data_IF_081119822597
#
_entry.id   IF_081119822597
#
_cell.length_a   1.000
_cell.length_b   1.000
_cell.length_c   1.000
_cell.angle_alpha   90.00
_cell.angle_beta   90.00
_cell.angle_gamma   90.00
#
_symmetry.space_group_name_H-M   'P 1'
#
loop_
_entity.id
_entity.type
_entity.pdbx_description
1 polymer ?
#
# COMPACT_ATOMS: atom_id res chain seq x y z
N UNK A 1 9.36 -17.24 2.75
CA UNK A 1 8.78 -17.82 4.10
C UNK A 1 7.47 -17.65 4.57
N UNK A 2 6.92 -18.66 4.69
CA UNK A 2 5.57 -19.08 4.89
C UNK A 2 5.13 -18.93 6.17
N UNK A 3 3.97 -17.66 6.41
CA UNK A 3 3.55 -17.08 7.46
C UNK A 3 2.63 -18.27 7.93
N UNK A 4 3.31 -18.58 9.40
CA UNK A 4 2.63 -19.83 9.89
C UNK A 4 1.63 -18.80 11.09
N UNK A 5 -0.02 -19.65 11.36
CA UNK A 5 -0.81 -19.08 11.57
C UNK A 5 -0.06 -18.83 13.22
N UNK A 6 -0.46 -17.37 13.53
CA UNK A 6 -0.41 -17.41 14.83
C UNK A 6 0.79 -16.48 14.98
N UNK A 7 1.41 -16.02 14.04
CA UNK A 7 3.03 -15.15 13.61
C UNK A 7 2.32 -13.90 13.62
N UNK A 8 2.83 -12.77 14.24
CA UNK A 8 3.01 -11.04 14.37
C UNK A 8 3.27 -10.95 12.67
N UNK A 9 2.44 -10.73 11.40
CA UNK A 9 2.63 -9.38 10.56
C UNK A 9 3.48 -8.10 10.59
N UNK A 10 3.91 -8.35 9.28
CA UNK A 10 5.36 -8.13 9.49
C UNK A 10 5.04 -6.43 9.57
N UNK A 11 3.71 -6.18 9.07
CA UNK A 11 3.23 -4.43 9.28
C UNK A 11 3.65 -3.76 10.74
N UNK A 12 3.30 -4.97 11.84
CA UNK A 12 3.26 -4.84 13.30
C UNK A 12 4.44 -5.27 13.56
N UNK A 13 5.25 -6.07 13.17
CA UNK A 13 6.71 -6.20 13.55
C UNK A 13 8.02 -4.81 13.22
N UNK A 14 7.25 -4.02 11.94
CA UNK A 14 8.27 -2.73 12.03
C UNK A 14 7.43 -1.35 12.48
N UNK A 15 5.83 -1.68 13.31
CA UNK A 15 5.69 -0.50 13.30
C UNK A 15 6.21 0.56 14.51
N UNK A 16 7.11 0.17 15.20
CA UNK A 16 7.80 0.41 16.01
C UNK A 16 6.66 1.19 17.42
N UNK A 17 7.25 1.75 18.53
CA UNK A 17 6.41 2.40 19.79
C UNK A 17 5.78 3.32 19.74
N UNK A 18 5.67 4.45 18.63
CA UNK A 18 5.38 5.75 18.50
C UNK A 18 3.86 5.74 18.01
N UNK A 19 3.23 6.53 18.69
CA UNK A 19 1.91 6.76 18.06
C UNK A 19 1.61 7.06 16.52
N UNK A 20 2.83 7.75 15.68
CA UNK A 20 2.89 7.69 14.74
C UNK A 20 2.94 6.71 13.42
N UNK A 21 3.97 6.04 14.28
CA UNK A 21 3.91 4.67 13.47
C UNK A 21 3.20 3.52 13.67
N UNK A 22 2.60 3.40 14.75
CA UNK A 22 1.11 2.71 14.98
C UNK A 22 0.39 3.08 13.91
N UNK A 23 -0.02 4.17 13.81
CA UNK A 23 -1.49 5.12 12.97
C UNK A 23 -1.20 4.83 11.68
N UNK A 24 0.00 4.83 11.30
CA UNK A 24 0.89 4.48 9.51
C UNK A 24 0.57 2.38 9.14
N UNK A 25 0.93 2.03 10.70
CA UNK A 25 1.15 0.20 10.08
C UNK A 25 -0.83 0.41 10.36
N UNK A 26 -1.46 0.58 11.10
CA UNK A 26 -2.99 0.68 11.23
C UNK A 26 -3.79 0.66 9.73
N UNK A 27 -3.54 2.10 9.26
CA UNK A 27 -3.87 2.26 8.01
C UNK A 27 -3.68 1.07 6.75
N UNK A 28 -2.27 0.88 6.99
CA UNK A 28 -2.24 -0.19 6.32
C UNK A 28 -3.14 -1.53 6.37
N UNK A 29 -2.76 -2.25 7.23
CA UNK A 29 -3.70 -3.10 7.99
C UNK A 29 -5.00 -3.20 7.86
N UNK A 30 -5.39 -2.35 7.77
CA UNK A 30 -6.93 -2.20 7.12
C UNK A 30 -7.12 -1.97 5.98
N UNK A 31 -6.49 -1.60 4.98
CA UNK A 31 -6.24 -1.91 3.31
C UNK A 31 -6.03 -3.20 3.21
N UNK A 32 -4.95 -3.98 3.69
CA UNK A 32 -4.93 -5.16 3.63
C UNK A 32 -5.91 -6.25 4.26
N UNK A 33 -6.67 -5.97 5.26
CA UNK A 33 -7.57 -6.87 5.17
C UNK A 33 -8.78 -6.37 4.67
N UNK A 34 -8.67 -5.92 3.66
CA UNK A 34 -9.82 -5.89 2.84
C UNK A 34 -11.19 -4.76 3.58
N UNK A 35 -10.63 -4.34 4.49
CA UNK A 35 -12.46 -3.26 5.68
C UNK A 35 -12.12 -2.37 5.73
N UNK A 36 -11.09 -1.78 4.31
CA UNK A 36 -11.02 -0.21 3.59
C UNK A 36 -11.97 -0.02 2.95
N UNK A 37 -12.92 0.95 3.31
CA UNK A 37 -14.03 1.57 2.69
C UNK A 37 -13.90 2.20 1.35
N UNK A 38 -13.44 1.71 0.34
CA UNK A 38 -13.50 2.59 -1.33
C UNK A 38 -15.05 2.93 -1.73
N UNK A 39 -15.44 3.63 -2.70
CA UNK A 39 -16.27 3.89 -3.44
C UNK A 39 -17.10 2.87 -4.00
N UNK A 40 -15.77 1.52 -4.78
CA UNK A 40 -16.15 0.37 -5.03
C UNK A 40 -16.95 -0.70 -4.37
N UNK A 41 -16.60 -0.52 -2.68
CA UNK A 41 -16.97 -1.38 -2.21
C UNK A 41 -18.07 -1.09 -1.65
N UNK A 42 -18.53 0.55 -1.23
CA UNK A 42 -19.90 0.81 -1.01
C UNK A 42 -20.90 0.69 -1.85
N UNK A 43 -20.85 1.21 -3.53
CA UNK A 43 -21.31 1.05 -4.67
C UNK A 43 -21.87 -0.57 -4.77
N UNK A 44 -21.36 -1.32 -4.30
CA UNK A 44 -21.51 -3.00 -4.32
C UNK A 44 -22.30 -3.16 -3.22
N UNK A 45 -22.34 -2.74 -1.88
CA UNK A 45 -22.98 -3.31 -1.47
C UNK A 45 -24.34 -2.35 -0.50
N UNK A 46 -24.61 -1.42 -1.37
CA UNK A 46 -25.98 -0.40 -1.34
C UNK A 46 -26.79 -0.47 -2.30
N UNK A 47 -27.94 -0.64 -2.25
CA UNK A 47 -29.30 -0.43 -3.28
C UNK A 47 -29.70 1.06 -3.88
N UNK A 48 -28.68 2.30 -3.78
CA UNK A 48 -28.72 3.32 -4.34
C UNK A 48 -27.65 3.63 -4.82
N UNK A 49 -27.15 4.78 -5.48
CA UNK A 49 -26.60 5.37 -6.67
C UNK A 49 -25.06 5.96 -6.00
N UNK A 50 -24.69 5.18 -5.19
CA UNK A 50 -23.24 5.08 -5.06
C UNK A 50 -22.39 4.75 -5.74
N UNK A 51 -21.42 6.14 -6.83
CA UNK A 51 -20.57 5.63 -7.73
C UNK A 51 -19.59 4.82 -7.04
N UNK A 52 -18.90 4.57 -7.95
CA UNK A 52 -17.57 3.48 -8.06
C UNK A 52 -16.64 4.19 -8.47
N UNK A 53 -16.96 4.83 -8.85
CA UNK A 53 -15.84 6.33 -9.58
C UNK A 53 -15.04 7.19 -8.32
N UNK A 54 -13.35 7.09 -8.73
CA UNK A 54 -12.53 7.78 -7.80
C UNK A 54 -12.96 9.32 -7.17
N UNK A 55 -13.55 9.46 -6.22
CA UNK A 55 -14.14 10.64 -6.02
C UNK A 55 -12.48 12.19 -5.85
N UNK A 56 -11.31 11.34 -5.84
CA UNK A 56 -9.98 12.27 -6.31
C UNK A 56 -9.93 12.42 -7.84
N UNK A 57 -10.03 11.47 -8.32
CA UNK A 57 -9.61 11.80 -10.13
C UNK A 57 -10.24 12.12 -10.71
N UNK A 58 -11.90 11.36 -10.42
CA UNK A 58 -12.98 11.64 -11.30
C UNK A 58 -12.78 10.95 -12.85
N UNK A 59 -11.85 9.73 -12.76
CA UNK A 59 -11.53 9.15 -14.21
C UNK A 59 -11.63 7.68 -13.95
N UNK A 60 -11.87 7.03 -13.21
CA UNK A 60 -12.03 5.78 -12.69
C UNK A 60 -12.23 5.05 -11.54
N UNK A 61 -12.66 3.82 -11.01
CA UNK A 61 -13.22 2.94 -10.52
C UNK A 61 -12.09 3.04 -9.24
N UNK A 62 -12.46 3.50 -8.32
CA UNK A 62 -11.90 3.32 -6.95
C UNK A 62 -11.78 2.11 -6.32
N UNK A 63 -10.12 1.62 -6.93
CA UNK A 63 -10.30 0.05 -6.18
C UNK A 63 -9.06 0.38 -5.51
N UNK A 64 -8.57 -1.03 -5.12
CA UNK A 64 -7.66 -0.81 -4.31
C UNK A 64 -6.41 -1.13 -4.89
N UNK A 65 -6.22 -1.47 -6.36
CA UNK A 65 -4.66 -1.36 -7.45
C UNK A 65 -4.90 -0.22 -7.98
N UNK A 66 -5.94 0.78 -8.03
CA UNK A 66 -6.22 2.11 -8.60
C UNK A 66 -5.35 3.20 -7.20
N UNK A 67 -6.06 3.29 -6.16
CA UNK A 67 -5.30 3.63 -5.22
C UNK A 67 -4.22 4.03 -4.78
N UNK A 68 -3.55 2.87 -5.12
CA UNK A 68 -2.10 3.00 -4.64
C UNK A 68 -1.05 3.23 -5.95
N UNK A 69 -1.63 2.86 -6.59
CA UNK A 69 -0.78 2.67 -8.32
C UNK A 69 -1.09 3.86 -9.29
N UNK A 70 -2.63 4.05 -9.50
CA UNK A 70 -3.03 4.76 -10.73
C UNK A 70 -3.26 5.86 -10.47
N UNK A 71 -3.83 6.59 -9.17
CA UNK A 71 -4.46 7.78 -9.34
C UNK A 71 -3.87 9.05 -9.65
N UNK A 72 -4.43 9.79 -10.46
CA UNK A 72 -3.29 11.05 -10.94
C UNK A 72 -3.87 12.02 -9.97
N UNK A 73 -4.68 12.14 -9.33
CA UNK A 73 -4.85 13.28 -7.94
C UNK A 73 -3.90 13.14 -6.65
N UNK A 74 -3.34 11.79 -6.67
CA UNK A 74 -2.63 11.26 -5.52
C UNK A 74 -0.71 11.13 -6.46
N UNK A 75 -0.48 11.01 -7.51
CA UNK A 75 0.67 11.05 -8.47
C UNK A 75 2.04 11.74 -7.87
N UNK A 76 1.62 13.01 -7.32
CA UNK A 76 2.57 13.94 -7.09
C UNK A 76 2.91 13.38 -5.29
N UNK A 77 2.25 12.72 -4.48
CA UNK A 77 1.86 11.59 -3.26
C UNK A 77 2.79 11.14 -3.44
N UNK A 78 2.65 9.73 -4.37
CA UNK A 78 3.20 8.50 -4.55
C UNK A 78 4.72 8.82 -5.06
N UNK A 79 5.08 9.59 -6.29
CA UNK A 79 6.06 9.18 -6.57
C UNK A 79 7.36 9.50 -6.22
N UNK A 80 7.66 10.33 -4.74
CA UNK A 80 8.43 9.75 -4.15
C UNK A 80 8.93 8.91 -3.59
N UNK A 81 7.97 7.95 -3.30
CA UNK A 81 8.04 6.86 -2.14
C UNK A 81 8.38 5.87 -3.64
N UNK A 82 7.54 5.94 -4.44
CA UNK A 82 8.04 4.54 -5.49
C UNK A 82 9.18 4.92 -5.63
N UNK A 83 9.68 6.58 -5.97
CA UNK A 83 11.11 6.08 -6.66
C UNK A 83 11.82 5.90 -5.46
N UNK A 84 11.95 5.89 -4.28
CA UNK A 84 12.24 5.59 -3.04
C UNK A 84 12.67 3.89 -3.26
N UNK A 85 11.23 3.31 -3.18
CA UNK A 85 11.48 1.93 -3.35
C UNK A 85 11.80 1.29 -4.40
N UNK A 86 12.20 1.78 -6.01
CA UNK A 86 13.02 1.76 -6.72
C UNK A 86 14.57 1.93 -6.47
N UNK A 87 14.91 2.81 -6.23
CA UNK A 87 16.24 3.23 -5.58
C UNK A 87 16.76 1.88 -5.25
N UNK A 88 15.75 1.69 -3.99
CA UNK A 88 16.56 0.84 -3.30
C UNK A 88 16.74 -0.94 -3.32
N UNK A 89 15.57 -1.22 -4.52
CA UNK A 89 15.34 -2.57 -5.01
C UNK A 89 16.37 -2.54 -6.26
N UNK A 90 16.85 -1.57 -6.91
CA UNK A 90 17.51 -1.61 -7.94
C UNK A 90 19.68 -1.42 -7.38
N UNK A 91 19.53 -1.06 -5.84
CA UNK A 91 20.48 -1.15 -5.18
C UNK A 91 21.01 -2.22 -4.54
N UNK A 92 20.19 -3.46 -4.81
CA UNK A 92 20.26 -4.80 -3.84
C UNK A 92 20.37 -5.45 -5.17
N UNK A 93 19.44 -5.60 -5.94
CA UNK A 93 19.34 -6.59 -7.10
C UNK A 93 18.15 -5.74 -8.48
N UNK A 94 18.82 -5.71 -9.38
CA UNK A 94 17.99 -5.29 -10.73
C UNK A 94 17.66 -6.29 -11.28
N UNK A 95 17.24 -7.26 -11.03
CA UNK A 95 16.43 -8.76 -11.31
C UNK A 95 15.38 -8.21 -10.34
N UNK A 96 14.92 -7.91 -9.26
CA UNK A 96 14.30 -7.85 -8.09
C UNK A 96 13.37 -6.66 -8.77
N UNK A 97 14.07 -5.51 -8.80
CA UNK A 97 13.33 -4.03 -9.18
C UNK A 97 12.52 -4.11 -10.90
N UNK A 98 12.98 -5.03 -11.79
CA UNK A 98 12.67 -5.06 -13.06
C UNK A 98 11.47 -6.19 -12.75
N UNK A 99 11.73 -7.16 -11.84
CA UNK A 99 10.22 -7.61 -11.78
C UNK A 99 8.98 -6.95 -10.98
N UNK A 100 9.62 -6.54 -9.89
CA UNK A 100 8.58 -5.41 -9.22
C UNK A 100 7.89 -4.74 -10.28
N UNK A 101 8.69 -3.50 -10.97
CA UNK A 101 8.36 -2.47 -11.56
C UNK A 101 7.56 -3.07 -13.07
N UNK A 102 8.16 -3.80 -13.55
CA UNK A 102 7.74 -4.46 -14.84
C UNK A 102 6.05 -5.26 -14.92
N UNK A 103 5.80 -5.74 -13.70
CA UNK A 103 4.45 -6.23 -12.99
C UNK A 103 3.64 -5.40 -12.20
N UNK A 104 2.66 -4.57 -12.40
CA UNK A 104 1.89 -4.12 -11.49
C UNK A 104 1.11 -4.95 -10.42
N UNK A 105 0.84 -5.91 -10.27
CA UNK A 105 0.56 -7.10 -9.78
C UNK A 105 1.35 -7.29 -8.83
N UNK A 106 2.63 -7.15 -8.75
CA UNK A 106 3.84 -7.37 -7.92
C UNK A 106 3.78 -6.37 -7.21
N UNK A 107 3.82 -5.00 -8.27
CA UNK A 107 4.30 -3.75 -7.31
C UNK A 107 2.95 -3.53 -6.31
N UNK A 108 1.82 -4.24 -6.40
CA UNK A 108 0.81 -3.52 -5.60
C UNK A 108 0.90 -4.63 -4.25
N UNK A 109 1.33 -5.71 -4.59
CA UNK A 109 1.72 -6.47 -3.34
C UNK A 109 3.15 -6.06 -2.58
N UNK A 110 4.10 -5.39 -3.17
CA UNK A 110 4.89 -4.86 -2.56
C UNK A 110 4.92 -4.19 -1.36
N UNK A 111 3.49 -3.36 -1.89
CA UNK A 111 3.14 -1.83 -1.00
C UNK A 111 1.94 -2.59 -0.59
N UNK A 112 1.12 -3.50 -0.63
CA UNK A 112 0.40 -3.93 0.87
C UNK A 112 1.39 -4.67 1.53
N UNK A 113 1.60 -5.64 0.97
CA UNK A 113 2.15 -7.21 1.87
C UNK A 113 3.83 -7.22 1.24
N UNK A 114 4.86 -6.68 1.55
CA UNK A 114 5.55 -7.39 1.06
C UNK A 114 6.44 -8.68 1.72
N UNK A 115 5.73 -9.73 2.67
CA UNK A 115 5.60 -10.88 3.05
C UNK A 115 5.28 -12.01 2.22
N UNK A 116 4.49 -11.05 1.16
CA UNK A 116 3.82 -12.01 0.37
C UNK A 116 4.42 -13.50 -0.31
N UNK A 117 4.44 -14.52 -0.32
CA UNK A 117 5.22 -15.99 -0.65
C UNK A 117 5.66 -15.48 -2.14
N UNK A 118 5.05 -14.85 -2.63
CA UNK A 118 5.30 -14.59 -4.43
C UNK A 118 6.35 -13.72 -4.44
N UNK A 119 6.79 -12.87 -3.35
CA UNK A 119 8.02 -12.13 -3.70
C UNK A 119 9.43 -13.10 -3.18
N UNK A 120 10.30 -14.13 -4.01
CA UNK A 120 11.12 -14.89 -3.46
C UNK A 120 12.18 -14.25 -3.79
N UNK A 121 12.19 -13.50 -2.06
CA UNK A 121 13.74 -12.64 -1.85
C UNK A 121 15.00 -14.09 -1.05
N UNK A 122 16.12 -13.76 -1.89
CA UNK A 122 17.03 -14.09 -0.87
C UNK A 122 17.35 -13.85 0.45
N UNK A 123 17.97 -14.71 1.38
CA UNK A 123 18.05 -14.78 3.18
C UNK A 123 18.77 -13.08 3.32
N UNK A 124 19.58 -12.18 2.21
CA UNK A 124 19.69 -10.90 2.69
C UNK A 124 18.39 -9.83 2.52
N UNK A 125 16.95 -10.53 2.36
CA UNK A 125 15.98 -10.37 2.10
C UNK A 125 15.36 -9.47 3.89
N UNK A 126 16.00 -9.91 5.02
CA UNK A 126 15.00 -9.63 6.07
C UNK A 126 15.18 -8.11 6.53
N UNK A 127 16.34 -7.20 6.32
CA UNK A 127 16.55 -6.38 6.28
C UNK A 127 15.99 -5.61 4.98
N UNK A 128 15.89 -5.85 3.62
CA UNK A 128 15.51 -5.49 3.36
C UNK A 128 13.65 -5.20 3.15
N UNK A 129 12.88 -6.26 3.91
CA UNK A 129 11.71 -5.98 4.14
C UNK A 129 11.31 -5.83 4.72
N UNK A 130 12.25 -5.15 6.10
CA UNK A 130 11.87 -3.99 6.98
C UNK A 130 12.28 -2.97 5.88
N UNK A 131 12.88 -2.21 5.20
CA UNK A 131 13.09 -0.85 4.82
C UNK A 131 11.74 -1.02 3.75
N UNK A 132 11.59 -1.94 3.05
CA UNK A 132 10.62 -1.78 2.03
C UNK A 132 9.47 -1.63 2.52
N UNK A 133 9.30 -2.41 3.60
CA UNK A 133 7.87 -2.41 5.05
C UNK A 133 7.78 -0.98 5.46
N UNK A 134 8.94 0.01 5.40
CA UNK A 134 8.65 1.29 6.36
C UNK A 134 8.09 2.12 4.99
N UNK A 135 8.87 1.93 3.55
CA UNK A 135 8.64 2.67 2.84
C UNK A 135 6.88 2.71 2.19
N UNK A 136 6.73 1.14 2.17
CA UNK A 136 5.28 0.70 1.40
C UNK A 136 4.25 1.18 2.65
N UNK A 137 4.48 1.46 4.16
CA UNK A 137 3.57 1.99 5.02
C UNK A 137 3.48 3.36 4.61
N UNK A 138 4.53 3.82 4.19
CA UNK A 138 4.51 5.47 4.14
C UNK A 138 3.68 5.71 3.44
N UNK A 139 3.76 5.14 1.98
CA UNK A 139 3.57 5.18 0.71
C UNK A 139 1.75 5.34 1.44
N UNK A 140 0.84 4.04 1.77
CA UNK A 140 0.08 3.81 1.75
C UNK A 140 -0.82 4.66 3.19
N UNK A 141 -0.01 5.26 4.19
CA UNK A 141 -0.38 6.51 5.13
C UNK A 141 -0.88 7.69 4.03
N UNK A 142 0.37 8.38 3.84
CA UNK A 142 0.29 9.38 2.38
C UNK A 142 -0.88 9.91 2.11
N UNK A 143 -1.20 8.26 1.38
CA UNK A 143 -2.54 8.31 0.31
C UNK A 143 -3.67 8.32 1.04
N UNK A 144 -3.66 7.73 2.13
CA UNK A 144 -4.63 7.89 2.97
C UNK A 144 -5.01 9.29 3.44
N UNK A 145 -4.04 10.19 3.74
CA UNK A 145 -3.99 10.98 4.32
C UNK A 145 -4.54 11.84 3.31
N UNK A 146 -4.13 12.20 2.10
CA UNK A 146 -4.64 12.56 0.92
C UNK A 146 -6.09 12.63 0.74
N UNK A 147 -6.43 11.51 0.85
CA UNK A 147 -7.71 11.32 0.36
C UNK A 147 -9.03 11.73 1.65
N UNK A 148 -8.33 11.76 2.70
CA UNK A 148 -9.47 12.06 3.90
C UNK A 148 -9.09 13.55 3.69
N UNK A 149 -8.45 14.27 3.14
CA UNK A 149 -8.16 15.66 2.98
C UNK A 149 -8.50 16.39 2.09
N UNK A 150 -8.96 15.25 1.11
CA UNK A 150 -9.55 15.74 -0.18
C UNK A 150 -11.51 15.55 -0.42
N UNK A 151 -11.64 14.56 0.84
CA UNK A 151 -13.11 14.29 0.87
C UNK A 151 -14.11 14.44 3.03
N UNK A 152 -13.02 16.27 2.85
CA UNK A 152 -12.89 16.38 4.50
C UNK A 152 -13.84 15.13 5.30
N UNK A 153 -13.05 14.20 5.26
CA UNK A 153 -13.18 12.90 6.25
C UNK A 153 -12.02 13.15 7.38
N UNK A 154 -12.64 13.64 8.23
CA UNK A 154 -12.16 13.45 9.76
C UNK A 154 -11.26 12.59 9.62
N UNK A 155 -9.87 12.99 10.15
CA UNK A 155 -8.93 12.42 10.77
C UNK A 155 -9.56 10.81 11.69
N UNK A 156 -9.01 9.70 10.86
CA UNK A 156 -10.19 8.22 11.98
C UNK A 156 -9.11 8.19 11.95
#
# INVERSE_FOLDING_TARGET
MSMKYGTVHTIWANAGLDFTSIMKANVKAIILAGVYTLQSNRSRFKKYEVSAICPLCIADIEDTEHSPLQCSSTDTVRRPFITKLRTLLCDIDHEIENLVFSNKSVLLKVILDVSSPQISISIQAILLMEKIEAISTGVVYALHHRRCAKLDLASS
#
